data_IF_665603983586
#
_entry.id   IF_665603983586
#
_cell.length_a   1.000
_cell.length_b   1.000
_cell.length_c   1.000
_cell.angle_alpha   90.00
_cell.angle_beta   90.00
_cell.angle_gamma   90.00
#
_symmetry.space_group_name_H-M   'P 1'
#
loop_
_entity.id
_entity.type
_entity.pdbx_description
1 polymer ?
#
# COMPACT_ATOMS: atom_id res chain seq x y z
N UNK A 1 -5.47 3.72 -27.72
CA UNK A 1 -4.72 4.81 -26.76
C UNK A 1 -5.97 5.26 -25.65
N UNK A 2 -6.69 5.30 -25.64
CA UNK A 2 -7.96 5.38 -23.90
C UNK A 2 -7.36 4.37 -23.23
N UNK A 3 -7.23 3.53 -23.37
CA UNK A 3 -7.05 2.02 -22.75
C UNK A 3 -6.25 1.56 -21.83
N UNK A 4 -5.22 2.56 -22.05
CA UNK A 4 -3.53 1.96 -21.75
C UNK A 4 -3.73 3.25 -19.99
N UNK A 5 -4.03 4.11 -20.52
CA UNK A 5 -4.15 5.39 -19.55
C UNK A 5 -5.09 5.36 -18.16
N UNK A 6 -6.59 4.57 -18.40
CA UNK A 6 -7.53 4.12 -17.31
C UNK A 6 -6.57 3.20 -16.86
N UNK A 7 -5.85 2.09 -17.14
CA UNK A 7 -5.73 0.80 -16.81
C UNK A 7 -4.62 1.70 -15.77
N UNK A 8 -3.42 2.48 -15.85
CA UNK A 8 -2.57 3.14 -15.46
C UNK A 8 -2.79 3.93 -14.05
N UNK A 9 -4.11 4.64 -14.03
CA UNK A 9 -5.04 5.47 -13.29
C UNK A 9 -5.40 4.15 -12.08
N UNK A 10 -6.50 3.38 -12.75
CA UNK A 10 -7.02 2.55 -11.83
C UNK A 10 -6.05 1.70 -10.97
N UNK A 11 -4.80 1.40 -11.18
CA UNK A 11 -2.99 0.84 -11.15
C UNK A 11 -3.12 1.78 -9.64
N UNK A 12 -2.85 3.22 -9.83
CA UNK A 12 -2.36 3.96 -9.63
C UNK A 12 -3.45 4.14 -7.79
N UNK A 13 -5.21 4.68 -8.66
CA UNK A 13 -5.97 4.69 -7.45
C UNK A 13 -5.61 3.40 -6.37
N UNK A 14 -5.94 2.02 -6.95
CA UNK A 14 -6.14 0.86 -6.87
C UNK A 14 -4.65 0.53 -5.53
N UNK A 15 -3.46 0.82 -5.92
CA UNK A 15 -2.30 1.05 -5.20
C UNK A 15 -2.53 2.07 -3.67
N UNK A 16 -2.71 2.98 -4.41
CA UNK A 16 -3.49 4.29 -3.17
C UNK A 16 -4.12 3.98 -1.82
N UNK A 17 -5.39 2.85 -2.47
CA UNK A 17 -6.47 2.20 -1.51
C UNK A 17 -5.67 1.25 -0.96
N UNK A 18 -4.93 0.55 -1.42
CA UNK A 18 -4.31 -1.00 -1.01
C UNK A 18 -2.87 -0.80 -0.14
N UNK A 19 -2.19 0.70 -0.23
CA UNK A 19 -1.49 1.20 0.75
C UNK A 19 -1.99 1.56 2.06
N UNK A 20 -3.69 2.67 1.98
CA UNK A 20 -3.96 2.26 3.18
C UNK A 20 -4.93 1.28 3.96
N UNK A 21 -5.17 0.06 3.09
CA UNK A 21 -5.65 -1.18 3.78
C UNK A 21 -4.43 -2.46 4.34
N UNK A 22 -3.26 -2.30 3.90
CA UNK A 22 -2.22 -2.85 4.29
C UNK A 22 -1.41 -2.56 5.59
N UNK A 23 -1.94 -1.54 6.15
CA UNK A 23 -1.23 -1.17 7.09
C UNK A 23 -1.98 -2.22 8.47
N UNK A 24 -2.96 -2.29 8.41
CA UNK A 24 -3.79 -3.39 9.93
C UNK A 24 -4.81 -4.14 9.13
N UNK A 25 -4.94 -5.02 8.59
CA UNK A 25 -5.62 -6.08 8.52
C UNK A 25 -5.78 -7.40 9.40
N UNK A 26 -5.58 -6.66 11.29
CA UNK A 26 -6.11 -7.54 12.11
C UNK A 26 -7.58 -7.79 11.76
N UNK A 27 -8.06 -8.88 11.93
CA UNK A 27 -9.40 -9.71 11.85
C UNK A 27 -10.26 -8.62 12.71
N UNK A 28 -10.86 -7.75 11.83
CA UNK A 28 -12.46 -7.05 12.51
C UNK A 28 -13.71 -7.78 13.31
N UNK A 29 -13.49 -8.08 14.49
CA UNK A 29 -14.28 -8.69 15.79
C UNK A 29 -15.18 -7.74 16.02
N UNK A 30 -16.73 -7.47 15.72
CA UNK A 30 -17.74 -6.50 15.85
C UNK A 30 -17.85 -7.21 17.46
N UNK A 31 -17.83 -6.81 18.39
CA UNK A 31 -18.87 -7.24 19.60
C UNK A 31 -19.88 -6.33 19.58
N UNK A 32 -21.49 -7.17 20.37
CA UNK A 32 -22.21 -6.79 20.45
C UNK A 32 -22.81 -6.30 21.79
N UNK A 33 -22.70 -5.17 22.29
CA UNK A 33 -22.80 -4.94 23.17
C UNK A 33 -23.90 -3.34 23.67
N UNK A 34 -24.79 -3.38 24.26
CA UNK A 34 -25.90 -3.09 24.74
C UNK A 34 -27.02 -2.54 23.40
N UNK A 35 -26.51 -3.68 22.42
CA UNK A 35 -27.85 -3.44 21.39
C UNK A 35 -27.26 -2.96 20.19
N UNK A 36 -25.73 -2.69 20.33
CA UNK A 36 -25.23 -1.74 19.24
C UNK A 36 -24.29 -2.71 18.76
N UNK A 37 -23.82 -3.07 17.49
CA UNK A 37 -22.31 -3.19 17.05
C UNK A 37 -21.33 -2.54 17.16
N UNK A 38 -20.49 -2.75 17.75
CA UNK A 38 -19.07 -1.87 17.98
C UNK A 38 -18.25 -2.71 17.50
N UNK A 39 -17.06 -1.63 16.20
CA UNK A 39 -16.23 -2.53 15.82
C UNK A 39 -15.23 -2.70 16.78
N UNK A 40 -14.71 -3.29 17.70
CA UNK A 40 -13.75 -3.57 18.26
C UNK A 40 -12.56 -4.57 17.28
N UNK A 41 -11.69 -3.24 17.33
CA UNK A 41 -10.06 -3.43 16.69
C UNK A 41 -9.31 -4.46 17.95
N UNK A 42 -8.74 -5.35 18.01
CA UNK A 42 -7.99 -5.52 19.12
C UNK A 42 -7.15 -4.94 19.95
N UNK A 43 -6.58 -4.00 19.66
CA UNK A 43 -5.69 -2.72 20.16
C UNK A 43 -7.08 -1.76 20.79
N UNK A 44 -7.94 -1.56 20.93
CA UNK A 44 -9.16 -0.59 21.40
C UNK A 44 -8.62 -0.75 22.63
N UNK A 45 -8.82 0.32 23.66
CA UNK A 45 -8.79 0.06 24.75
C UNK A 45 -10.23 0.61 25.44
N UNK A 46 -11.31 -0.07 25.53
CA UNK A 46 -12.65 0.66 26.03
C UNK A 46 -12.58 1.64 27.35
N UNK A 47 -12.87 2.55 27.34
CA UNK A 47 -13.18 3.37 28.72
C UNK A 47 -14.63 3.60 29.36
N UNK A 48 -14.90 3.92 30.34
CA UNK A 48 -16.63 4.07 30.45
C UNK A 48 -16.66 5.25 31.67
N UNK A 49 -17.56 5.68 31.28
CA UNK A 49 -17.67 6.79 31.72
C UNK A 49 -18.54 6.76 32.88
N UNK A 50 -19.15 8.02 33.90
CA UNK A 50 -19.69 7.87 35.14
C UNK A 50 -21.28 7.34 34.71
N UNK A 51 -21.43 7.26 33.65
CA UNK A 51 -23.24 7.30 32.81
C UNK A 51 -23.04 5.51 32.83
N UNK A 52 -21.75 5.25 32.42
CA UNK A 52 -22.02 3.48 31.96
C UNK A 52 -21.43 3.79 30.35
N UNK A 53 -21.42 4.70 30.03
CA UNK A 53 -20.92 4.77 28.17
C UNK A 53 -19.93 4.13 28.38
N UNK A 54 -19.18 3.54 26.83
CA UNK A 54 -18.29 3.04 26.56
C UNK A 54 -17.41 3.66 25.40
N UNK A 55 -16.55 4.38 25.67
CA UNK A 55 -15.84 5.28 24.41
C UNK A 55 -14.58 4.94 23.90
N UNK A 56 -13.79 4.82 23.45
CA UNK A 56 -12.43 4.50 22.40
C UNK A 56 -11.63 5.31 23.21
N UNK A 57 -10.77 4.59 23.80
CA UNK A 57 -9.62 5.59 24.78
C UNK A 57 -8.39 5.73 23.55
N UNK A 58 -7.83 6.31 23.20
CA UNK A 58 -6.76 6.73 22.11
C UNK A 58 -5.73 5.53 22.88
N UNK A 59 -4.70 4.90 21.91
CA UNK A 59 -4.08 4.03 22.29
C UNK A 59 -2.44 4.80 23.14
N UNK A 60 -2.42 6.05 22.99
CA UNK A 60 -1.89 7.18 23.73
C UNK A 60 -2.88 7.63 25.11
N UNK A 61 -2.32 7.58 25.74
CA UNK A 61 -3.42 9.22 27.00
C UNK A 61 -2.28 10.57 27.49
N UNK A 62 -2.14 10.74 27.93
CA UNK A 62 -1.76 12.18 28.15
C UNK A 62 0.43 11.53 28.75
N UNK A 63 0.05 10.66 29.79
CA UNK A 63 1.15 10.35 30.84
C UNK A 63 1.87 9.56 29.67
N UNK A 64 1.76 8.95 28.61
CA UNK A 64 2.36 7.94 27.86
C UNK A 64 2.55 8.83 26.51
N UNK A 65 2.43 10.27 26.57
CA UNK A 65 2.43 11.12 25.11
C UNK A 65 3.66 12.05 26.10
N UNK A 66 3.52 12.23 27.65
CA UNK A 66 4.68 13.32 28.41
C UNK A 66 5.83 12.24 28.34
N UNK A 67 6.14 11.10 28.28
CA UNK A 67 6.85 10.52 28.22
C UNK A 67 7.86 10.03 27.04
N UNK A 68 6.70 10.07 26.60
CA UNK A 68 7.18 10.19 24.58
C UNK A 68 7.84 11.13 24.36
N UNK A 69 7.28 12.35 24.92
CA UNK A 69 8.24 13.73 24.35
C UNK A 69 9.16 13.61 24.96
N UNK A 70 9.30 13.81 26.07
CA UNK A 70 10.64 13.91 27.36
C UNK A 70 11.62 12.87 26.57
N UNK A 71 11.58 11.50 26.24
CA UNK A 71 12.25 10.87 25.53
C UNK A 71 12.79 11.38 24.24
N UNK A 72 12.21 12.13 23.68
CA UNK A 72 12.34 12.65 22.66
C UNK A 72 13.15 13.67 22.43
N UNK A 73 13.16 14.67 23.57
CA UNK A 73 13.70 15.73 23.70
C UNK A 73 14.78 15.23 23.93
N UNK A 74 15.22 14.37 24.94
CA UNK A 74 16.55 13.81 25.43
C UNK A 74 17.44 13.56 23.98
N UNK A 75 16.82 13.22 23.13
CA UNK A 75 17.51 12.65 21.64
C UNK A 75 17.20 11.73 21.18
N UNK A 76 16.54 10.63 22.07
CA UNK A 76 16.07 9.31 21.48
C UNK A 76 15.21 9.24 20.59
N UNK A 77 15.74 8.05 19.25
CA UNK A 77 15.45 8.41 18.21
C UNK A 77 14.21 7.98 17.65
N UNK A 78 13.96 6.54 18.52
CA UNK A 78 12.64 6.00 18.28
C UNK A 78 11.60 6.98 18.58
N UNK A 79 11.96 7.57 19.86
CA UNK A 79 10.43 8.84 20.41
C UNK A 79 10.48 9.64 19.47
N UNK A 80 11.36 9.90 18.91
CA UNK A 80 11.37 11.22 17.90
C UNK A 80 10.34 10.81 16.74
N UNK A 81 11.08 9.81 16.51
CA UNK A 81 9.96 9.13 14.60
C UNK A 81 8.65 8.75 15.42
N UNK A 82 8.60 8.02 16.62
CA UNK A 82 6.82 8.01 17.21
C UNK A 82 6.46 8.87 16.97
N UNK A 83 6.92 10.53 18.20
CA UNK A 83 6.45 11.64 18.37
C UNK A 83 5.79 12.04 16.84
N UNK A 84 6.63 12.15 15.83
CA UNK A 84 6.84 12.74 14.35
C UNK A 84 5.53 12.26 13.65
N UNK A 85 5.34 10.42 13.94
CA UNK A 85 4.45 9.79 13.58
C UNK A 85 2.92 10.18 14.00
N UNK A 86 2.98 10.79 15.62
CA UNK A 86 1.81 10.98 16.37
C UNK A 86 0.95 12.23 15.31
N UNK A 87 1.70 13.11 15.71
CA UNK A 87 1.30 14.12 14.97
C UNK A 87 1.22 14.45 13.17
N UNK A 88 1.39 13.21 12.54
CA UNK A 88 1.34 12.99 10.94
C UNK A 88 -0.06 12.96 11.11
N UNK A 89 -0.52 11.23 11.94
CA UNK A 89 -2.06 10.63 11.84
C UNK A 89 -3.10 11.16 12.74
N UNK A 90 -2.68 12.08 13.44
CA UNK A 90 -3.45 12.71 14.74
C UNK A 90 -4.14 11.55 15.41
N UNK A 91 -3.80 10.80 15.41
CA UNK A 91 -4.35 9.83 16.39
C UNK A 91 -4.91 10.73 18.77
N UNK A 92 -3.13 10.98 18.43
CA UNK A 92 -3.42 11.68 19.45
C UNK A 92 -1.81 12.79 19.80
N UNK A 93 -1.91 14.17 19.98
CA UNK A 93 -2.59 14.92 20.48
C UNK A 93 -4.27 15.47 19.54
N UNK A 94 -3.40 15.70 18.26
CA UNK A 94 -4.24 16.03 17.48
C UNK A 94 -3.43 15.95 15.94
N UNK A 95 -3.65 16.27 14.98
CA UNK A 95 -2.74 16.06 13.80
C UNK A 95 -2.17 17.71 13.89
N UNK A 96 -0.79 17.79 13.58
CA UNK A 96 0.43 18.65 13.64
C UNK A 96 1.41 18.53 12.27
N UNK A 97 0.91 18.89 11.74
CA UNK A 97 2.02 18.81 10.40
C UNK A 97 3.40 19.52 10.62
N UNK A 98 3.29 20.65 10.93
CA UNK A 98 4.48 21.51 11.20
C UNK A 98 5.07 20.61 12.42
N UNK A 99 4.72 19.99 13.72
CA UNK A 99 5.06 19.24 14.46
C UNK A 99 5.74 17.52 14.12
N UNK A 100 4.70 17.33 13.45
CA UNK A 100 5.39 16.20 12.64
C UNK A 100 6.52 16.42 11.77
N UNK A 101 6.49 17.46 10.85
CA UNK A 101 7.66 17.42 10.32
C UNK A 101 8.95 17.96 11.07
N UNK A 102 9.14 18.85 12.47
CA UNK A 102 10.22 18.79 13.21
C UNK A 102 10.36 17.73 13.94
N UNK A 103 9.95 16.78 14.45
CA UNK A 103 10.29 15.50 15.15
C UNK A 103 10.50 14.48 14.19
N UNK A 104 10.22 14.30 12.88
CA UNK A 104 10.80 13.35 12.01
C UNK A 104 11.62 14.08 11.19
N UNK A 105 12.30 15.23 10.98
CA UNK A 105 13.14 15.63 10.46
C UNK A 105 14.46 14.88 11.79
N UNK A 106 14.00 15.48 13.12
CA UNK A 106 15.44 15.36 13.51
C UNK A 106 15.81 14.14 14.16
N UNK A 107 14.73 13.20 13.68
CA UNK A 107 15.30 11.28 13.81
C UNK A 107 15.89 10.90 12.13
N UNK A 108 15.17 11.74 11.21
CA UNK A 108 15.30 11.64 9.91
C UNK A 108 17.06 11.69 9.61
N UNK A 109 17.60 13.13 10.46
CA UNK A 109 19.31 13.48 10.00
C UNK A 109 19.83 12.77 10.43
N UNK A 110 19.25 11.55 12.25
CA UNK A 110 20.32 10.83 12.25
C UNK A 110 20.12 9.31 11.78
N UNK A 111 19.50 9.19 10.46
CA UNK A 111 19.42 8.17 9.67
C UNK A 111 18.39 7.53 10.14
N UNK A 112 17.79 7.97 10.63
CA UNK A 112 16.36 6.76 11.22
C UNK A 112 15.42 6.62 9.58
N UNK A 113 15.55 5.45 8.89
CA UNK A 113 14.89 5.22 7.58
C UNK A 113 13.13 5.17 7.91
N UNK A 114 13.01 5.03 8.69
CA UNK A 114 11.10 4.89 8.89
C UNK A 114 10.76 6.51 9.27
N UNK A 115 11.70 7.90 9.87
CA UNK A 115 11.20 9.08 10.10
C UNK A 115 11.39 9.27 8.30
N UNK A 116 12.67 9.24 7.89
CA UNK A 116 13.07 9.59 6.45
C UNK A 116 11.99 8.86 5.54
N UNK A 117 11.12 8.27 5.55
CA UNK A 117 10.19 7.55 4.78
C UNK A 117 8.67 8.55 5.19
N UNK A 118 8.64 8.55 6.28
CA UNK A 118 7.36 9.38 6.91
C UNK A 118 7.44 11.27 6.19
N UNK A 119 8.82 11.46 6.58
CA UNK A 119 9.33 12.83 5.96
C UNK A 119 8.92 12.91 4.60
N UNK A 120 9.37 12.13 3.68
CA UNK A 120 8.94 11.99 2.49
C UNK A 120 7.63 11.86 1.68
N UNK A 121 6.75 11.09 2.50
CA UNK A 121 5.30 11.06 2.47
C UNK A 121 4.83 12.48 2.75
N UNK A 122 5.48 12.88 4.27
CA UNK A 122 4.71 14.70 4.61
C UNK A 122 5.25 15.16 3.30
N UNK A 123 6.42 15.60 2.91
CA UNK A 123 6.47 16.30 1.22
C UNK A 123 6.04 16.02 0.38
N UNK A 124 5.66 14.34 -0.38
CA UNK A 124 4.52 14.08 -1.03
C UNK A 124 3.44 14.67 -1.16
N UNK A 125 2.55 14.62 0.50
CA UNK A 125 1.23 15.04 0.70
C UNK A 125 0.80 16.95 0.57
N UNK A 126 2.19 17.14 0.38
CA UNK A 126 2.25 18.96 0.15
C UNK A 126 2.51 18.86 -1.61
N UNK A 127 2.67 18.33 -2.09
CA UNK A 127 2.89 18.42 -3.61
C UNK A 127 4.19 18.50 -4.00
N UNK A 128 5.56 18.46 -2.82
CA UNK A 128 6.75 18.92 -2.63
C UNK A 128 7.16 17.28 -3.49
N UNK A 129 7.10 17.17 -4.39
CA UNK A 129 7.56 15.83 -5.36
C UNK A 129 9.25 15.75 -5.56
N UNK A 130 10.10 16.21 -5.55
CA UNK A 130 11.54 16.67 -5.77
C UNK A 130 12.01 16.18 -3.88
N UNK A 131 11.39 17.09 -2.94
CA UNK A 131 11.91 16.76 -1.68
C UNK A 131 11.10 15.32 -0.92
N UNK A 132 10.17 14.84 -1.61
CA UNK A 132 9.65 13.22 -1.29
C UNK A 132 10.42 12.29 -2.14
N UNK A 133 10.94 12.24 -3.64
CA UNK A 133 11.92 11.72 -4.15
C UNK A 133 13.35 11.61 -3.22
N UNK A 134 14.03 12.86 -2.56
CA UNK A 134 15.19 13.29 -1.83
C UNK A 134 15.28 12.11 -0.65
N UNK A 135 14.18 11.99 0.15
CA UNK A 135 13.53 11.60 1.20
C UNK A 135 13.53 10.16 1.55
N UNK A 136 12.65 9.47 0.39
CA UNK A 136 12.04 8.01 -0.32
C UNK A 136 13.69 7.50 -0.73
N UNK A 137 14.40 8.04 -1.24
CA UNK A 137 16.06 7.38 -1.53
C UNK A 137 16.94 7.12 -0.73
N UNK A 138 17.10 8.48 0.18
CA UNK A 138 18.02 8.02 1.07
C UNK A 138 17.31 6.66 2.65
N UNK A 139 16.11 6.73 2.53
CA UNK A 139 15.16 5.70 3.50
C UNK A 139 15.48 4.11 2.60
N UNK A 140 15.59 4.22 1.62
CA UNK A 140 15.54 3.11 0.74
C UNK A 140 17.26 2.58 0.57
N UNK A 141 18.17 3.36 0.70
CA UNK A 141 19.44 3.22 0.82
C UNK A 141 19.87 2.90 2.15
N UNK A 142 18.94 3.18 2.75
CA UNK A 142 18.77 2.17 4.49
C UNK A 142 18.18 1.25 4.49
N UNK A 143 18.01 1.04 3.55
CA UNK A 143 17.19 -0.74 3.49
C UNK A 143 15.52 -0.51 3.78
N UNK A 144 15.42 0.52 3.63
CA UNK A 144 13.64 0.34 3.79
C UNK A 144 12.82 0.08 2.76
N UNK A 145 12.64 -0.92 2.26
CA UNK A 145 11.71 -1.64 1.53
C UNK A 145 10.03 -0.83 1.47
N UNK A 146 9.39 -0.18 2.21
CA UNK A 146 8.61 0.26 2.00
C UNK A 146 8.62 1.67 1.41
N UNK A 147 9.56 2.42 1.77
CA UNK A 147 10.21 3.82 1.49
C UNK A 147 10.81 3.50 -0.22
N UNK A 148 11.57 2.10 -0.47
CA UNK A 148 11.68 1.52 -2.13
C UNK A 148 10.73 1.70 -2.86
N UNK A 149 9.29 1.10 -2.07
CA UNK A 149 7.96 1.11 -3.11
C UNK A 149 7.53 2.04 -3.26
N UNK A 150 7.78 3.01 -2.32
CA UNK A 150 6.60 4.11 -2.40
C UNK A 150 7.66 5.46 -3.29
N UNK A 151 9.18 5.23 -3.46
CA UNK A 151 9.88 5.79 -4.30
C UNK A 151 10.03 5.13 -6.03
N UNK A 152 9.00 4.25 -6.05
CA UNK A 152 9.00 2.91 -7.30
C UNK A 152 7.31 3.83 -7.89
N UNK A 153 6.34 4.01 -7.06
CA UNK A 153 5.04 4.39 -7.10
C UNK A 153 5.44 5.80 -7.23
N UNK A 154 5.80 6.43 -6.76
CA UNK A 154 5.95 8.48 -7.29
C UNK A 154 7.14 8.41 -8.97
N UNK A 155 8.13 7.56 -9.23
CA UNK A 155 8.47 7.70 -10.00
C UNK A 155 7.73 6.78 -11.35
N UNK A 156 7.04 6.49 -11.22
CA UNK A 156 5.63 5.84 -12.08
C UNK A 156 4.65 7.14 -12.53
N UNK A 157 4.53 7.57 -11.15
CA UNK A 157 3.17 8.63 -11.21
C UNK A 157 3.62 9.94 -12.01
N UNK A 158 5.40 10.27 -11.75
CA UNK A 158 5.54 11.18 -12.58
C UNK A 158 6.34 11.44 -14.17
N UNK A 159 6.33 9.41 -14.50
CA UNK A 159 5.99 9.35 -15.53
C UNK A 159 4.90 9.75 -16.27
N UNK A 160 3.95 9.40 -15.90
CA UNK A 160 2.51 9.53 -16.39
C UNK A 160 1.85 11.17 -16.51
N UNK A 161 2.34 11.72 -15.43
CA UNK A 161 1.97 13.03 -15.05
C UNK A 161 2.25 14.21 -15.50
N UNK A 162 4.03 14.24 -15.32
CA UNK A 162 4.80 15.26 -15.42
C UNK A 162 5.50 15.35 -16.75
N UNK A 163 5.53 14.61 -18.13
CA UNK A 163 6.05 13.79 -19.16
C UNK A 163 7.92 13.92 -18.44
N UNK A 164 8.22 13.86 -17.29
CA UNK A 164 10.02 13.76 -16.96
C UNK A 164 9.88 12.41 -17.54
N UNK A 165 11.28 12.23 -18.38
CA UNK A 165 11.85 11.30 -18.85
C UNK A 165 12.31 10.52 -17.60
N UNK A 166 11.86 9.34 -17.19
CA UNK A 166 12.05 8.61 -15.79
C UNK A 166 13.05 7.15 -16.68
N UNK A 167 13.88 7.15 -16.05
CA UNK A 167 14.78 5.98 -16.12
C UNK A 167 14.00 4.56 -15.56
N UNK A 168 13.44 4.14 -16.98
CA UNK A 168 12.58 3.20 -16.44
C UNK A 168 13.41 1.57 -15.95
N UNK A 169 15.21 1.45 -16.67
CA UNK A 169 15.73 0.82 -15.66
C UNK A 169 16.36 0.71 -14.52
N UNK A 170 16.01 2.36 -13.96
CA UNK A 170 15.89 2.25 -12.45
C UNK A 170 14.63 1.82 -11.62
N UNK A 171 13.27 1.87 -12.54
CA UNK A 171 12.22 1.40 -11.56
C UNK A 171 12.10 -0.14 -11.63
N UNK A 172 12.57 -0.87 -12.49
CA UNK A 172 13.23 -2.35 -13.24
C UNK A 172 14.21 -2.87 -11.42
N UNK A 173 15.09 -2.24 -11.53
CA UNK A 173 16.44 -2.11 -10.46
C UNK A 173 15.46 -2.47 -9.24
N UNK A 174 15.00 -0.90 -8.95
CA UNK A 174 14.50 -0.80 -7.51
C UNK A 174 13.12 -2.25 -7.23
N UNK A 175 12.65 -2.33 -8.15
CA UNK A 175 11.83 -3.44 -8.46
C UNK A 175 12.70 -4.80 -7.92
N UNK A 176 13.41 -5.14 -8.57
CA UNK A 176 13.95 -6.50 -8.51
C UNK A 176 14.53 -6.22 -7.44
N UNK A 177 15.24 -5.06 -6.53
CA UNK A 177 15.57 -5.22 -5.19
C UNK A 177 14.57 -5.62 -4.53
N UNK A 178 13.19 -5.29 -4.73
CA UNK A 178 12.04 -4.97 -3.37
C UNK A 178 11.86 -6.58 -3.58
N UNK A 179 11.76 -7.46 -4.87
CA UNK A 179 11.25 -8.86 -5.09
C UNK A 179 12.59 -9.57 -4.59
N UNK A 180 13.73 -9.77 -4.81
CA UNK A 180 15.00 -10.31 -4.12
C UNK A 180 14.83 -10.12 -2.18
N UNK A 181 13.95 -9.03 -2.30
CA UNK A 181 13.97 -8.90 -0.47
C UNK A 181 12.61 -9.40 -0.16
N UNK A 182 11.90 -9.80 -0.88
CA UNK A 182 10.31 -10.73 -0.79
C UNK A 182 9.50 -9.80 -0.46
N UNK A 183 9.33 -8.59 -0.96
CA UNK A 183 8.83 -7.71 -0.27
C UNK A 183 7.33 -7.89 -1.64
N UNK A 184 6.31 -8.51 -1.05
CA UNK A 184 5.22 -9.10 -1.75
C UNK A 184 4.55 -7.65 -2.68
N UNK A 185 4.36 -6.56 -2.59
CA UNK A 185 3.87 -5.78 -3.43
C UNK A 185 4.54 -5.80 -4.57
N UNK A 186 5.92 -5.83 -4.50
CA UNK A 186 6.17 -5.35 -5.96
C UNK A 186 6.72 -6.64 -6.93
N UNK A 187 6.10 -7.97 -6.49
CA UNK A 187 5.85 -9.17 -7.47
C UNK A 187 4.74 -8.91 -8.50
N UNK A 188 3.64 -8.25 -7.90
CA UNK A 188 2.89 -7.77 -9.19
C UNK A 188 3.24 -6.46 -10.11
N UNK A 189 3.36 -5.74 -9.60
CA UNK A 189 3.71 -4.33 -10.17
C UNK A 189 5.51 -4.57 -10.92
N UNK A 190 6.35 -5.49 -10.78
CA UNK A 190 7.52 -5.67 -11.50
C UNK A 190 6.75 -6.61 -12.83
N UNK A 191 5.87 -7.69 -12.41
CA UNK A 191 5.65 -8.66 -13.51
C UNK A 191 4.75 -7.75 -14.61
N UNK A 192 3.57 -6.75 -14.33
CA UNK A 192 3.01 -6.00 -15.01
C UNK A 192 3.98 -5.12 -15.86
N UNK A 193 5.21 -4.62 -15.06
CA UNK A 193 5.78 -3.61 -15.92
C UNK A 193 6.87 -4.73 -17.21
N UNK A 194 6.66 -5.96 -16.73
CA UNK A 194 7.44 -6.99 -18.16
C UNK A 194 6.78 -7.60 -18.44
N UNK A 195 5.31 -7.66 -18.49
CA UNK A 195 3.61 -7.98 -19.21
C UNK A 195 3.43 -6.96 -20.44
N UNK A 196 3.72 -5.05 -19.68
CA UNK A 196 2.72 -4.64 -20.47
C UNK A 196 3.81 -3.31 -21.23
N UNK A 197 4.79 -3.24 -20.32
CA UNK A 197 5.67 -2.19 -21.09
C UNK A 197 6.63 -2.55 -22.00
N UNK A 198 6.32 -2.14 -22.91
CA UNK A 198 6.45 -2.37 -24.53
C UNK A 198 8.39 -2.85 -24.43
N UNK A 199 8.50 -1.63 -23.76
CA UNK A 199 10.43 -1.17 -24.17
C UNK A 199 11.23 -2.47 -22.87
N UNK A 200 10.25 -2.82 -21.69
CA UNK A 200 10.75 -3.52 -20.50
C UNK A 200 10.96 -4.68 -21.13
N UNK A 201 9.39 -5.55 -21.89
CA UNK A 201 8.84 -6.77 -22.25
C UNK A 201 9.53 -8.17 -21.75
N UNK A 202 9.42 -8.95 -20.72
CA UNK A 202 9.90 -10.14 -20.78
C UNK A 202 8.76 -10.77 -20.18
N UNK A 203 8.24 -11.37 -20.68
CA UNK A 203 7.12 -12.67 -20.67
C UNK A 203 7.15 -13.44 -20.22
N UNK A 204 8.24 -14.26 -19.98
CA UNK A 204 9.13 -15.74 -18.94
C UNK A 204 8.80 -14.81 -17.44
N UNK A 205 9.76 -13.73 -17.81
CA UNK A 205 9.92 -13.63 -15.72
C UNK A 205 8.44 -12.98 -15.69
N UNK A 206 8.14 -11.79 -16.50
CA UNK A 206 6.27 -11.64 -16.05
C UNK A 206 5.84 -12.15 -15.78
N UNK A 207 5.59 -13.59 -16.29
CA UNK A 207 4.81 -14.92 -15.78
C UNK A 207 5.27 -15.16 -14.74
N UNK A 208 5.96 -15.87 -14.30
CA UNK A 208 7.19 -15.98 -12.97
C UNK A 208 6.02 -15.32 -11.77
N UNK A 209 6.94 -14.03 -12.39
CA UNK A 209 6.73 -12.64 -10.57
C UNK A 209 4.90 -12.81 -10.73
N UNK A 210 4.10 -13.08 -11.36
CA UNK A 210 2.68 -13.13 -11.81
C UNK A 210 1.90 -14.11 -10.79
N UNK A 211 2.69 -15.69 -11.32
CA UNK A 211 2.32 -16.36 -10.85
C UNK A 211 2.69 -16.07 -9.06
N UNK A 212 3.84 -15.87 -8.56
CA UNK A 212 4.33 -15.78 -7.27
C UNK A 212 3.20 -14.50 -6.72
N UNK A 213 2.62 -13.52 -7.29
CA UNK A 213 2.37 -12.66 -6.68
C UNK A 213 1.04 -13.49 -6.42
N UNK A 214 0.35 -14.46 -7.03
CA UNK A 214 -1.11 -15.02 -6.92
C UNK A 214 -0.94 -16.37 -5.83
N UNK A 215 0.28 -16.74 -5.83
CA UNK A 215 0.80 -17.41 -4.21
C UNK A 215 0.47 -16.12 -3.01
N UNK A 216 0.83 -14.85 -3.20
CA UNK A 216 0.69 -13.80 -1.90
C UNK A 216 -0.91 -13.59 -1.74
N UNK A 217 -1.65 -13.97 -2.72
CA UNK A 217 -2.96 -13.55 -2.20
C UNK A 217 -3.04 -12.22 -3.19
N UNK A 218 -2.34 -11.66 -3.89
CA UNK A 218 -2.41 -10.50 -4.62
C UNK A 218 -3.15 -10.79 -5.40
N UNK A 219 -4.67 -9.60 -5.06
CA UNK A 219 -5.95 -8.99 -5.57
C UNK A 219 -5.62 -9.28 -7.46
N UNK A 220 -5.02 -8.17 -7.38
CA UNK A 220 -4.47 -7.86 -9.24
C UNK A 220 -3.64 -8.73 -10.17
N UNK A 221 -3.04 -9.64 -9.30
CA UNK A 221 -2.62 -10.65 -9.93
C UNK A 221 -3.26 -11.80 -10.17
N UNK A 222 -4.27 -12.10 -9.26
CA UNK A 222 -5.13 -13.23 -9.58
C UNK A 222 -6.31 -13.00 -10.69
N UNK A 223 -6.62 -11.63 -11.13
CA UNK A 223 -7.59 -11.27 -11.56
C UNK A 223 -6.42 -11.01 -13.00
N UNK A 224 -5.85 -10.83 -13.16
CA UNK A 224 -4.48 -10.58 -14.24
C UNK A 224 -4.10 -11.91 -14.81
N UNK A 225 -3.93 -12.95 -13.89
CA UNK A 225 -3.64 -14.02 -14.71
C UNK A 225 -4.73 -14.82 -15.20
N UNK A 226 -6.40 -14.71 -14.28
CA UNK A 226 -7.26 -15.33 -14.74
C UNK A 226 -7.33 -14.64 -16.54
N UNK A 227 -7.18 -13.50 -16.68
CA UNK A 227 -7.13 -12.98 -18.25
C UNK A 227 -6.60 -13.99 -18.95
N UNK A 228 -5.16 -13.82 -18.45
CA UNK A 228 -4.44 -14.81 -19.65
C UNK A 228 -4.52 -16.14 -19.96
N UNK A 229 -5.46 -17.00 -18.70
CA UNK A 229 -6.30 -18.17 -18.59
C UNK A 229 -7.22 -18.11 -19.51
N UNK A 230 -8.18 -17.20 -19.75
CA UNK A 230 -9.61 -16.81 -20.47
C UNK A 230 -8.85 -16.27 -21.91
N UNK A 231 -8.12 -15.71 -22.33
CA UNK A 231 -7.65 -15.52 -23.47
C UNK A 231 -7.01 -16.41 -23.99
N UNK A 232 -6.15 -17.42 -23.33
CA UNK A 232 -4.85 -18.20 -23.67
C UNK A 232 -3.93 -17.71 -24.18
N UNK A 233 -3.41 -16.60 -23.45
CA UNK A 233 -2.52 -15.72 -23.77
C UNK A 233 -0.94 -15.56 -22.62
N UNK A 234 -0.10 -16.38 -23.29
CA UNK A 234 1.25 -16.79 -22.19
C UNK A 234 0.73 -17.63 -21.78
N UNK A 235 -0.24 -18.40 -21.45
CA UNK A 235 -0.76 -19.36 -20.86
C UNK A 235 -1.90 -20.46 -21.73
N UNK A 236 -2.17 -21.93 -21.87
CA UNK A 236 -2.74 -23.09 -22.28
C UNK A 236 -4.26 -22.14 -21.57
N UNK A 237 -5.05 -21.67 -22.54
CA UNK A 237 -6.67 -21.70 -22.50
C UNK A 237 -6.91 -22.49 -21.59
N UNK A 238 -7.39 -22.23 -20.12
CA UNK A 238 -7.79 -22.45 -19.12
C UNK A 238 -9.33 -22.11 -18.99
N UNK A 239 -10.59 -22.21 -18.79
CA UNK A 239 -11.51 -21.37 -18.47
C UNK A 239 -11.52 -21.97 -16.98
N UNK A 240 -11.40 -23.29 -16.39
CA UNK A 240 -11.98 -23.59 -15.26
C UNK A 240 -10.85 -23.05 -14.16
N UNK A 241 -9.59 -22.66 -14.28
CA UNK A 241 -8.54 -21.53 -13.68
C UNK A 241 -8.99 -20.30 -13.47
N UNK A 242 -9.48 -19.84 -15.04
CA UNK A 242 -9.95 -18.40 -15.23
C UNK A 242 -10.95 -18.11 -13.80
N UNK A 243 -11.97 -19.38 -14.32
CA UNK A 243 -12.99 -19.11 -13.22
C UNK A 243 -12.59 -19.46 -11.72
N UNK A 244 -11.72 -20.26 -11.26
CA UNK A 244 -10.94 -19.98 -10.09
C UNK A 244 -10.77 -18.89 -9.29
N UNK A 245 -9.97 -18.34 -10.28
CA UNK A 245 -9.13 -17.24 -9.84
C UNK A 245 -9.83 -15.64 -9.82
N UNK A 246 -10.92 -15.67 -11.12
CA UNK A 246 -11.54 -14.56 -10.87
C UNK A 246 -12.54 -14.76 -9.59
N UNK A 247 -12.83 -15.94 -9.17
CA UNK A 247 -13.78 -16.12 -7.74
C UNK A 247 -12.89 -15.65 -6.59
N UNK A 248 -11.75 -16.03 -6.75
CA UNK A 248 -11.04 -15.09 -5.74
C UNK A 248 -10.91 -13.97 -5.59
N UNK A 249 -10.47 -13.52 -6.50
CA UNK A 249 -11.04 -11.88 -6.63
C UNK A 249 -11.94 -10.93 -6.23
N UNK A 250 -13.12 -12.01 -6.99
CA UNK A 250 -14.43 -11.43 -6.55
C UNK A 250 -14.66 -11.63 -5.07
N UNK A 251 -14.23 -12.63 -4.28
CA UNK A 251 -14.19 -12.71 -2.75
C UNK A 251 -13.65 -12.06 -2.11
N UNK A 252 -12.20 -11.33 -2.66
CA UNK A 252 -11.63 -9.71 -2.31
C UNK A 252 -12.61 -8.50 -2.82
N UNK A 253 -13.98 -8.91 -2.95
CA UNK A 253 -14.66 -7.62 -3.51
C UNK A 253 -13.73 -6.83 -4.97
N UNK A 254 -13.06 -7.37 -5.68
CA UNK A 254 -12.60 -6.66 -6.73
C UNK A 254 -13.98 -6.67 -7.64
N UNK A 255 -14.08 -5.26 -8.24
CA UNK A 255 -15.18 -5.27 -9.10
C UNK A 255 -15.04 -5.58 -10.42
N UNK A 256 -14.09 -5.49 -11.14
CA UNK A 256 -14.21 -6.01 -12.52
C UNK A 256 -14.01 -7.96 -12.81
N UNK A 257 -13.82 -8.47 -11.42
CA UNK A 257 -13.57 -9.94 -11.24
C UNK A 257 -15.38 -10.31 -10.97
N UNK A 258 -16.22 -9.42 -9.79
CA UNK A 258 -17.60 -9.54 -9.95
C UNK A 258 -18.29 -9.32 -11.02
N UNK A 259 -18.13 -8.24 -11.84
CA UNK A 259 -18.95 -7.87 -13.04
C UNK A 259 -18.81 -9.17 -13.99
N UNK A 260 -16.93 -9.61 -14.55
CA UNK A 260 -16.73 -10.24 -15.10
C UNK A 260 -17.42 -11.86 -14.66
N UNK A 261 -17.62 -12.52 -13.84
CA UNK A 261 -18.21 -13.43 -13.19
C UNK A 261 -20.04 -13.47 -13.33
N UNK A 262 -20.71 -12.33 -13.09
CA UNK A 262 -22.08 -11.97 -13.22
C UNK A 262 -22.01 -12.10 -14.79
N UNK A 263 -21.02 -11.67 -15.74
CA UNK A 263 -21.27 -11.79 -17.50
C UNK A 263 -21.20 -13.13 -17.83
N UNK A 264 -20.34 -14.07 -17.01
CA UNK A 264 -20.57 -15.19 -17.81
C UNK A 264 -21.69 -15.87 -16.72
N UNK A 265 -22.41 -15.86 -16.02
CA UNK A 265 -23.84 -15.95 -15.18
C UNK A 265 -24.93 -15.94 -16.34
N UNK A 266 -24.98 -14.53 -16.61
CA UNK A 266 -25.91 -13.92 -17.62
C UNK A 266 -25.59 -14.46 -18.61
N UNK A 267 -24.37 -14.66 -19.37
CA UNK A 267 -24.38 -15.39 -20.58
C UNK A 267 -24.86 -16.97 -20.91
N UNK A 268 -24.29 -17.75 -20.07
CA UNK A 268 -24.58 -19.27 -19.98
C UNK A 268 -26.28 -19.59 -19.29
N UNK A 269 -26.86 -18.45 -18.58
CA UNK A 269 -28.58 -18.28 -18.93
C UNK A 269 -29.22 -18.07 -19.67
N UNK A 270 -28.51 -17.56 -21.21
CA UNK A 270 -29.19 -17.43 -22.60
C UNK A 270 -29.55 -18.69 -23.14
N UNK A 271 -30.95 -18.66 -23.19
CA UNK A 271 -31.60 -20.01 -24.16
C UNK A 271 -30.81 -20.09 -25.29
#
# INVERSE_FOLDING_TARGET
MTRKIIIIISIILIAFGYLLSYGNKKQENYKRIAGKDILVIESTRLGRDNLGNYFVVSKWDESSFRDLKSKAEKGDIPSQQMLGYLYLSGDFPNRDLIKAKYWLQKAADKNNSVAQAQLAYLYQQQGNFNDAEIWYRKSSDNGNFEARNNLVLLLMDQEVNNHKRINKLEIVSLLESLVKGEYKPAFYTLAWVYLEDDEMKNEQRGLELLTKAVEYEDVDAEYMLAQLYEEGVLVQKDLDKSKQLYARAAAKQMPEAINKLNQWRYNSNKP
#
